data_IF_712893765987
#
_entry.id   IF_712893765987
#
_cell.length_a   1.000
_cell.length_b   1.000
_cell.length_c   1.000
_cell.angle_alpha   90.00
_cell.angle_beta   90.00
_cell.angle_gamma   90.00
#
_symmetry.space_group_name_H-M   'P 1'
#
loop_
_entity.id
_entity.type
_entity.pdbx_description
1 polymer ?
#
# COMPACT_ATOMS: atom_id res chain seq x y z
N UNK A 1 -22.54 -3.75 -15.57
CA UNK A 1 -22.24 -4.86 -15.35
C UNK A 1 -21.70 -3.73 -13.94
N UNK A 2 -22.26 -4.22 -12.80
CA UNK A 2 -21.79 -3.60 -11.57
C UNK A 2 -20.05 -3.98 -11.13
N UNK A 3 -19.68 -3.55 -10.95
CA UNK A 3 -18.01 -4.58 -10.03
C UNK A 3 -17.94 -4.90 -8.90
N UNK A 4 -17.82 -6.14 -8.64
CA UNK A 4 -17.66 -6.58 -7.65
C UNK A 4 -16.92 -5.97 -6.22
N UNK A 5 -17.60 -5.83 -4.92
CA UNK A 5 -16.64 -5.25 -4.70
C UNK A 5 -14.98 -5.71 -3.74
N UNK A 6 -14.64 -7.05 -4.38
CA UNK A 6 -13.61 -7.44 -4.68
C UNK A 6 -12.52 -6.50 -5.79
N UNK A 7 -13.41 -6.20 -6.89
CA UNK A 7 -13.06 -5.56 -7.30
C UNK A 7 -12.81 -4.07 -7.38
N UNK A 8 -13.70 -3.41 -6.93
CA UNK A 8 -13.11 -2.40 -6.41
C UNK A 8 -12.27 -2.10 -5.37
N UNK A 9 -12.02 -2.88 -4.55
CA UNK A 9 -10.65 -2.87 -3.67
C UNK A 9 -9.67 -3.11 -4.27
N UNK A 10 -9.71 -4.08 -5.60
CA UNK A 10 -8.34 -4.18 -6.54
C UNK A 10 -8.02 -3.20 -6.53
N UNK A 11 -8.58 -2.54 -7.52
CA UNK A 11 -9.11 -1.38 -7.91
C UNK A 11 -8.51 -0.01 -7.04
N UNK A 12 -8.69 0.13 -5.93
CA UNK A 12 -8.55 1.15 -4.84
C UNK A 12 -6.49 0.80 -4.53
N UNK A 13 -6.67 -0.61 -4.51
CA UNK A 13 -5.00 -0.98 -4.29
C UNK A 13 -4.44 -0.73 -5.34
N UNK A 14 -4.47 -0.72 -6.51
CA UNK A 14 -4.33 -0.32 -7.62
C UNK A 14 -3.52 1.01 -8.14
N UNK A 15 -4.54 1.50 -7.47
CA UNK A 15 -4.53 3.07 -7.88
C UNK A 15 -3.62 3.86 -6.43
N UNK A 16 -3.67 3.32 -5.04
CA UNK A 16 -3.11 4.07 -4.25
C UNK A 16 -1.73 3.35 -4.34
N UNK A 17 -1.14 2.62 -5.29
CA UNK A 17 0.08 2.42 -5.42
C UNK A 17 0.39 3.37 -6.69
N UNK A 18 -0.14 3.56 -7.53
CA UNK A 18 -0.21 4.83 -8.69
C UNK A 18 0.14 6.01 -8.14
N UNK A 19 -0.70 6.07 -7.76
CA UNK A 19 -0.58 7.72 -6.92
C UNK A 19 0.29 7.79 -6.21
N UNK A 20 1.13 6.88 -5.48
CA UNK A 20 2.56 6.69 -5.15
C UNK A 20 3.92 7.02 -5.58
N UNK A 21 3.90 6.28 -6.55
CA UNK A 21 4.58 6.53 -7.77
C UNK A 21 5.14 7.66 -8.40
N UNK A 22 3.49 7.96 -8.98
CA UNK A 22 3.60 9.57 -9.51
C UNK A 22 4.36 10.61 -8.42
N UNK A 23 3.31 10.63 -6.95
CA UNK A 23 4.23 11.51 -6.43
C UNK A 23 5.43 11.90 -6.13
N UNK A 24 5.96 10.83 -5.80
CA UNK A 24 7.79 10.11 -5.70
C UNK A 24 8.12 10.59 -7.12
N UNK A 25 7.60 10.29 -8.47
CA UNK A 25 8.63 10.56 -9.94
C UNK A 25 8.38 12.21 -9.89
N UNK A 26 7.19 12.76 -9.45
CA UNK A 26 6.82 14.22 -9.92
C UNK A 26 8.13 15.23 -8.64
N UNK A 27 8.37 14.38 -7.50
CA UNK A 27 9.24 15.04 -6.84
C UNK A 27 10.71 15.02 -7.05
N UNK A 28 10.88 13.59 -7.73
CA UNK A 28 12.47 13.60 -8.08
C UNK A 28 12.76 14.49 -9.30
N UNK A 29 11.74 14.96 -10.64
CA UNK A 29 11.90 15.52 -11.56
C UNK A 29 12.01 16.77 -10.66
N UNK A 30 11.33 17.33 -9.84
CA UNK A 30 11.13 19.09 -9.05
C UNK A 30 12.87 18.98 -8.66
N UNK A 31 13.44 18.13 -8.25
CA UNK A 31 14.87 18.11 -7.39
C UNK A 31 15.70 18.41 -8.94
N UNK A 32 15.34 17.47 -9.39
CA UNK A 32 16.56 17.17 -11.13
C UNK A 32 16.29 18.90 -11.48
N UNK A 33 15.06 19.38 -11.54
CA UNK A 33 15.54 20.75 -11.72
C UNK A 33 15.82 21.83 -11.12
N UNK A 34 15.71 21.85 -9.77
CA UNK A 34 16.47 22.94 -8.62
C UNK A 34 18.26 22.57 -8.84
N UNK A 35 18.61 21.61 -9.36
CA UNK A 35 20.08 21.05 -9.50
C UNK A 35 20.44 21.69 -10.80
N UNK A 36 19.78 21.37 -11.64
CA UNK A 36 19.78 22.34 -13.16
C UNK A 36 20.03 23.68 -12.66
N UNK A 37 19.27 24.45 -12.01
CA UNK A 37 18.88 25.88 -11.50
C UNK A 37 20.02 26.41 -10.77
N UNK A 38 20.84 25.77 -9.82
CA UNK A 38 21.79 26.03 -8.38
C UNK A 38 22.90 25.59 -9.20
N UNK A 39 23.19 24.68 -10.47
CA UNK A 39 24.26 25.00 -11.45
C UNK A 39 24.31 26.05 -12.25
N UNK A 40 23.80 26.58 -12.87
CA UNK A 40 23.69 27.89 -13.28
C UNK A 40 24.25 29.05 -12.82
N UNK A 41 24.02 29.41 -11.29
CA UNK A 41 24.31 30.74 -10.70
C UNK A 41 25.23 30.75 -9.31
N UNK A 42 26.04 29.39 -9.44
CA UNK A 42 27.13 28.78 -8.69
C UNK A 42 28.55 29.97 -8.97
N UNK A 43 29.19 30.79 -8.44
CA UNK A 43 30.71 31.48 -7.99
C UNK A 43 31.04 30.85 -6.73
N UNK A 44 31.47 29.82 -6.43
CA UNK A 44 32.00 29.90 -4.94
C UNK A 44 31.60 28.88 -3.74
N UNK A 45 32.77 28.71 -2.98
CA UNK A 45 32.65 28.19 -1.68
C UNK A 45 31.06 27.39 -0.62
N UNK A 46 30.23 28.24 -1.19
CA UNK A 46 29.17 27.90 -0.59
C UNK A 46 28.00 26.60 -0.92
N UNK A 47 28.66 25.89 -2.22
CA UNK A 47 28.32 24.54 -2.81
C UNK A 47 28.51 23.43 -1.62
N UNK A 48 29.02 23.16 -1.10
CA UNK A 48 29.73 21.67 -0.34
C UNK A 48 28.37 21.48 0.46
N UNK A 49 27.07 22.35 1.46
CA UNK A 49 26.55 22.38 1.66
C UNK A 49 25.45 21.71 1.25
N UNK A 50 25.05 22.46 0.34
CA UNK A 50 24.15 22.11 -0.66
C UNK A 50 23.67 20.79 -1.62
N UNK A 51 25.25 20.75 -2.02
CA UNK A 51 25.67 19.94 -2.65
C UNK A 51 24.89 18.24 -2.11
N UNK A 52 25.63 18.15 -0.48
CA UNK A 52 25.20 17.36 0.17
C UNK A 52 23.54 17.01 0.53
N UNK A 53 22.96 18.15 0.99
CA UNK A 53 21.81 18.15 1.28
C UNK A 53 20.87 17.55 0.10
N UNK A 54 21.27 17.79 -1.62
CA UNK A 54 20.33 17.28 -2.56
C UNK A 54 20.82 15.91 -2.91
N UNK A 55 21.98 15.42 -2.17
CA UNK A 55 22.37 14.04 -2.50
C UNK A 55 21.63 13.44 -1.44
N UNK A 56 21.30 13.76 -0.38
CA UNK A 56 21.07 12.72 0.93
C UNK A 56 19.25 12.75 0.29
N UNK A 57 18.61 13.77 -0.05
CA UNK A 57 17.17 13.53 -0.49
C UNK A 57 17.02 13.35 -1.78
N UNK A 58 17.63 12.82 -2.64
CA UNK A 58 17.68 11.63 -4.02
C UNK A 58 18.23 11.14 -3.93
N UNK A 59 18.60 9.54 -2.44
CA UNK A 59 19.09 8.90 -1.65
C UNK A 59 17.73 8.28 -1.40
N UNK A 60 16.83 9.37 -0.47
CA UNK A 60 15.74 9.31 0.04
C UNK A 60 14.57 8.77 -0.71
N UNK A 61 14.52 9.66 -2.02
CA UNK A 61 13.80 9.98 -3.37
C UNK A 61 13.36 8.30 -3.72
N UNK A 62 15.38 8.06 -3.67
CA UNK A 62 15.51 6.53 -4.74
C UNK A 62 14.92 5.82 -3.77
N UNK A 63 14.74 5.42 -2.43
CA UNK A 63 14.97 4.36 -1.91
C UNK A 63 13.21 4.65 -1.76
N UNK A 64 12.40 5.28 -1.44
CA UNK A 64 11.17 5.56 -1.44
C UNK A 64 10.28 4.80 -2.72
N UNK A 65 10.96 5.21 -4.22
CA UNK A 65 10.52 4.74 -5.57
C UNK A 65 11.01 3.16 -5.36
N UNK A 66 12.31 2.58 -5.19
CA UNK A 66 12.07 1.27 -4.75
C UNK A 66 11.33 0.41 -3.79
N UNK A 67 10.80 1.09 -2.88
CA UNK A 67 9.86 0.77 -1.98
C UNK A 67 8.71 0.72 -2.85
N UNK A 68 8.48 1.37 -3.60
CA UNK A 68 6.59 1.74 -4.02
C UNK A 68 6.61 0.49 -5.42
N UNK A 69 8.24 0.37 -5.71
CA UNK A 69 8.18 -0.05 -7.06
C UNK A 69 8.33 -1.92 -6.06
N UNK A 70 8.75 -2.29 -5.55
CA UNK A 70 8.49 -3.37 -4.71
C UNK A 70 7.25 -3.86 -4.21
N UNK A 71 6.40 -2.64 -4.34
CA UNK A 71 5.19 -3.24 -3.67
C UNK A 71 3.96 -3.14 -4.83
N UNK A 72 4.27 -2.75 -6.09
CA UNK A 72 3.76 -2.79 -7.13
C UNK A 72 3.79 -4.23 -7.48
N UNK A 73 5.05 -4.97 -8.01
CA UNK A 73 5.69 -6.23 -7.63
C UNK A 73 4.86 -7.18 -6.97
N UNK A 74 4.64 -6.48 -5.61
CA UNK A 74 4.12 -7.85 -4.88
C UNK A 74 2.59 -7.81 -5.04
N UNK A 75 2.18 -6.28 -5.27
CA UNK A 75 0.16 -6.18 -6.00
C UNK A 75 0.25 -7.24 -7.10
N UNK A 76 0.98 -7.14 -8.23
CA UNK A 76 0.80 -7.67 -9.04
C UNK A 76 0.02 -9.28 -8.83
N UNK A 77 0.74 -10.44 -7.92
CA UNK A 77 0.50 -11.58 -7.25
C UNK A 77 -0.60 -11.60 -6.77
N UNK A 78 -1.35 -10.44 -6.81
CA UNK A 78 -2.93 -10.86 -5.62
C UNK A 78 -3.50 -11.29 -7.05
N UNK A 79 -4.15 -12.32 -5.95
CA UNK A 79 -5.59 -12.65 -7.60
C UNK A 79 -6.56 -12.40 -7.45
N UNK A 80 -7.17 -11.59 -8.45
CA UNK A 80 -8.42 -10.53 -8.32
C UNK A 80 -9.97 -11.22 -7.85
N UNK A 81 -9.49 -12.75 -8.36
CA UNK A 81 -10.29 -13.96 -8.25
C UNK A 81 -10.05 -15.06 -7.39
N UNK A 82 -9.63 -14.74 -6.03
CA UNK A 82 -9.29 -16.01 -5.54
C UNK A 82 -10.44 -16.40 -4.95
N UNK A 83 -10.86 -17.88 -4.77
CA UNK A 83 -11.48 -18.61 -4.28
C UNK A 83 -11.07 -19.44 -3.31
N UNK A 84 -11.37 -19.48 -1.80
CA UNK A 84 -10.29 -20.27 -0.91
C UNK A 84 -11.20 -20.71 -0.16
N UNK A 85 -11.07 -21.84 0.54
CA UNK A 85 -11.60 -22.16 2.27
C UNK A 85 -10.80 -21.36 3.65
N UNK A 86 -9.53 -21.01 2.92
CA UNK A 86 -8.51 -20.48 4.25
C UNK A 86 -8.66 -18.96 3.75
N UNK A 87 -7.88 -17.71 3.97
CA UNK A 87 -7.74 -16.70 4.33
C UNK A 87 -6.57 -16.69 3.61
N UNK A 88 -6.45 -15.74 2.29
CA UNK A 88 -4.86 -15.73 1.71
C UNK A 88 -5.36 -14.31 0.70
N UNK A 89 -3.82 -14.20 -0.14
CA UNK A 89 -4.02 -12.97 -0.63
C UNK A 89 -4.85 -13.02 -1.31
N UNK A 90 -5.75 -11.55 -2.04
CA UNK A 90 -7.15 -11.56 -2.42
C UNK A 90 -7.90 -11.93 -1.90
N UNK A 91 -8.03 -12.41 -0.61
CA UNK A 91 -9.27 -12.60 -0.14
C UNK A 91 -9.57 -11.56 0.85
N UNK A 92 -11.08 -11.40 0.16
CA UNK A 92 -12.02 -10.27 1.13
C UNK A 92 -12.77 -11.35 2.78
N UNK A 93 -12.04 -10.84 3.83
CA UNK A 93 -12.85 -11.28 5.13
C UNK A 93 -13.62 -10.40 5.84
N UNK A 94 -14.93 -11.18 5.99
CA UNK A 94 -15.84 -10.13 6.41
C UNK A 94 -15.58 -11.48 8.24
N UNK A 95 -16.03 -10.08 9.26
CA UNK A 95 -16.14 -10.17 10.26
C UNK A 95 -16.70 -9.82 11.36
N UNK A 96 -17.10 -10.24 12.39
CA UNK A 96 -18.15 -9.55 12.93
C UNK A 96 -17.30 -7.97 14.00
N UNK A 97 -16.60 -7.24 13.59
CA UNK A 97 -16.16 -6.69 13.48
C UNK A 97 -16.08 -5.54 12.52
N UNK A 98 -14.57 -5.60 11.65
CA UNK A 98 -14.56 -4.88 10.67
C UNK A 98 -14.33 -5.80 9.36
N UNK A 99 -14.21 -5.24 8.11
CA UNK A 99 -14.17 -6.34 6.82
C UNK A 99 -12.79 -5.88 6.30
N UNK A 100 -12.03 -6.98 6.07
CA UNK A 100 -10.35 -6.76 5.40
C UNK A 100 -10.74 -7.43 4.31
N UNK A 101 -9.55 -6.35 3.77
CA UNK A 101 -9.21 -7.48 2.13
C UNK A 101 -7.95 -7.36 2.28
N UNK A 102 -7.06 -8.73 2.12
CA UNK A 102 -5.81 -9.26 2.14
C UNK A 102 -4.89 -8.80 0.48
N UNK A 103 -4.47 -7.55 1.06
CA UNK A 103 -3.77 -7.17 -0.07
C UNK A 103 -2.44 -6.25 0.28
N UNK A 104 -2.44 -4.54 -0.33
CA UNK A 104 -1.43 -3.92 0.44
C UNK A 104 -2.23 -3.11 1.37
N UNK A 105 -1.33 -2.35 2.56
CA UNK A 105 -1.98 -1.55 3.16
C UNK A 105 -2.58 -0.30 2.52
N UNK A 106 -3.71 -0.02 2.15
CA UNK A 106 -3.89 0.90 1.42
C UNK A 106 -4.65 1.57 2.65
N UNK A 107 -5.42 1.27 3.19
CA UNK A 107 -6.05 1.85 4.26
C UNK A 107 -7.67 1.78 4.46
N UNK A 108 -8.83 2.19 4.33
CA UNK A 108 -9.74 1.71 4.40
C UNK A 108 -10.81 2.47 3.17
N UNK A 109 -11.17 1.67 2.37
CA UNK A 109 -12.55 1.86 1.25
C UNK A 109 -13.80 1.87 1.82
N UNK A 110 -14.34 2.86 1.58
CA UNK A 110 -16.10 2.38 1.91
C UNK A 110 -16.57 2.49 0.52
N UNK A 111 -17.31 1.19 0.41
CA UNK A 111 -18.19 0.61 -0.67
C UNK A 111 -19.66 0.89 -0.34
N UNK A 112 -20.99 1.26 -0.96
CA UNK A 112 -21.68 1.70 -0.15
C UNK A 112 -22.35 1.64 1.18
N UNK A 113 -21.29 2.86 2.14
CA UNK A 113 -21.42 2.69 3.09
C UNK A 113 -21.20 1.50 3.98
N UNK A 114 -20.64 0.46 3.36
CA UNK A 114 -19.80 -0.57 4.35
C UNK A 114 -18.40 -0.42 4.56
N UNK A 115 -17.33 -0.15 5.48
CA UNK A 115 -16.21 -0.55 5.66
C UNK A 115 -15.31 -1.47 5.38
N UNK A 116 -14.12 -1.32 4.21
CA UNK A 116 -13.14 -2.51 4.17
C UNK A 116 -12.18 -1.12 4.28
N UNK A 117 -11.13 -2.42 4.90
CA UNK A 117 -9.68 -2.19 5.21
C UNK A 117 -8.80 -2.84 4.34
N UNK A 118 -8.11 -2.31 3.37
CA UNK A 118 -6.79 -3.07 2.95
C UNK A 118 -5.62 -3.37 3.23
N UNK A 119 -5.15 -4.11 3.77
CA UNK A 119 -4.06 -4.91 4.73
C UNK A 119 -3.75 -5.42 4.20
N UNK A 120 -2.16 -5.89 4.07
CA UNK A 120 -0.81 -6.45 3.76
C UNK A 120 -0.73 -7.82 4.74
N UNK A 121 -0.83 -9.17 4.35
CA UNK A 121 -0.57 -9.64 5.25
C UNK A 121 0.20 -9.91 5.79
N UNK A 122 1.77 -9.14 6.58
CA UNK A 122 2.60 -8.44 7.08
C UNK A 122 2.64 -7.72 8.21
N UNK A 123 1.61 -7.43 8.43
CA UNK A 123 1.08 -6.53 9.31
C UNK A 123 0.66 -6.79 10.05
N UNK A 124 -0.22 -6.29 11.47
CA UNK A 124 -0.06 -7.08 12.90
C UNK A 124 -1.40 -8.16 12.69
N UNK A 125 -2.55 -7.06 12.03
CA UNK A 125 -3.86 -8.08 11.93
C UNK A 125 -3.77 -9.01 10.39
N UNK A 126 -2.90 -8.58 9.64
CA UNK A 126 -2.91 -9.37 8.62
C UNK A 126 -2.03 -10.78 9.18
N UNK A 127 -1.22 -10.61 9.98
CA UNK A 127 -1.01 -12.16 10.41
C UNK A 127 -1.57 -13.13 11.08
N UNK A 128 -2.32 -12.42 11.36
CA UNK A 128 -3.78 -12.91 12.29
C UNK A 128 -4.15 -13.65 11.87
N UNK A 129 -4.84 -13.21 10.78
CA UNK A 129 -6.23 -13.51 9.94
C UNK A 129 -5.03 -14.33 8.71
N UNK A 130 -3.89 -14.21 8.35
CA UNK A 130 -3.70 -15.13 7.58
C UNK A 130 -3.72 -16.70 8.10
N UNK A 131 -4.47 -17.67 6.55
CA UNK A 131 -4.73 -19.00 6.84
C UNK A 131 -5.92 -19.27 8.12
N UNK A 132 -6.48 -18.32 8.30
CA UNK A 132 -7.54 -18.49 9.22
C UNK A 132 -9.09 -19.02 8.00
N UNK A 133 -9.82 -20.44 9.16
CA UNK A 133 -11.01 -20.21 7.94
C UNK A 133 -12.30 -19.92 8.62
N UNK A 134 -12.97 -19.78 8.05
CA UNK A 134 -15.01 -19.11 8.80
C UNK A 134 -14.90 -19.95 9.98
N UNK A 135 -15.72 -19.26 11.12
CA UNK A 135 -15.78 -19.58 12.34
C UNK A 135 -14.41 -19.18 13.32
N UNK A 136 -13.23 -19.02 13.30
CA UNK A 136 -11.77 -18.90 13.74
C UNK A 136 -12.21 -17.63 14.10
N UNK A 137 -11.34 -18.06 15.44
CA UNK A 137 -11.57 -16.77 16.18
C UNK A 137 -9.99 -16.04 16.57
N UNK A 138 -9.71 -14.74 16.07
CA UNK A 138 -8.34 -13.83 16.37
C UNK A 138 -8.78 -13.12 17.50
N UNK A 139 -7.30 -13.14 18.06
CA UNK A 139 -7.64 -11.15 18.97
C UNK A 139 -6.61 -10.49 19.17
N UNK A 140 -6.94 -9.01 18.69
CA UNK A 140 -6.56 -8.10 18.12
C UNK A 140 -6.76 -6.76 19.14
N UNK A 141 -5.33 -5.98 19.68
CA UNK A 141 -5.70 -4.87 20.42
C UNK A 141 -6.91 -5.35 21.25
N UNK A 142 -6.60 -6.64 22.46
CA UNK A 142 -7.89 -7.18 23.32
C UNK A 142 -9.26 -7.21 22.99
N UNK A 143 -9.58 -7.13 21.73
CA UNK A 143 -11.08 -7.52 21.11
C UNK A 143 -10.57 -8.95 20.19
N UNK A 144 -11.88 -10.12 20.48
CA UNK A 144 -12.19 -10.83 19.49
C UNK A 144 -13.22 -10.59 18.24
N UNK A 145 -12.38 -10.84 17.35
CA UNK A 145 -12.69 -11.21 15.92
C UNK A 145 -13.11 -12.32 15.85
N UNK A 146 -14.05 -12.55 15.34
CA UNK A 146 -14.88 -14.00 14.41
C UNK A 146 -15.38 -13.76 13.00
N UNK A 147 -13.87 -15.00 12.37
CA UNK A 147 -14.50 -14.27 10.95
C UNK A 147 -15.91 -15.37 10.55
N UNK A 148 -16.89 -14.61 9.63
CA UNK A 148 -18.07 -14.83 9.21
C UNK A 148 -17.97 -15.34 7.66
N UNK A 149 -17.38 -14.73 7.35
CA UNK A 149 -17.14 -15.29 5.77
C UNK A 149 -16.12 -15.06 5.29
N UNK A 150 -15.19 -15.58 4.16
CA UNK A 150 -14.40 -15.56 3.14
C UNK A 150 -14.91 -15.72 1.69
N UNK A 151 -14.40 -14.44 0.97
CA UNK A 151 -15.13 -14.34 -0.49
C UNK A 151 -13.30 -14.03 -1.41
#
# INVERSE_FOLDING_TARGET
MDESVKQQLYGFCKSFIENRLVRINSSIDSLQEALTSETKSSAGDKHETGRAMIQLEREKLGNQLAEAQLLQELFKKIPLQASSLQVGLGSLVFTDQQNYYMGISAGEMKIDGVSYFAIAPNTPIGKLLLAKVVDDVVVFNSRKIVIRQID
#
